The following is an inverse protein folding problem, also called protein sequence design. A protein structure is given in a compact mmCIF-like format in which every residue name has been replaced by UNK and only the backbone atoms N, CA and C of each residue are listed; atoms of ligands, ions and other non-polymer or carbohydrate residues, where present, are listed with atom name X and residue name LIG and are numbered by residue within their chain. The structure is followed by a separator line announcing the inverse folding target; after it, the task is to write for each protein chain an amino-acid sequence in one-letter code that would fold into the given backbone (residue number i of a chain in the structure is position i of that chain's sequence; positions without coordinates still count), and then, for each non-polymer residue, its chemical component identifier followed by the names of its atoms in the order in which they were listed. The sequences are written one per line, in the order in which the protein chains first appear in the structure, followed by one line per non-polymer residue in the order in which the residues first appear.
data_IF_754530255687
#
_entry.id   IF_754530255687
#
_cell.length_a   1.000
_cell.length_b   1.000
_cell.length_c   1.000
_cell.angle_alpha   90.00
_cell.angle_beta   90.00
_cell.angle_gamma   90.00
#
_symmetry.space_group_name_H-M   'P 1'
#
loop_
_entity.id
_entity.type
_entity.pdbx_description
1 polymer ?
#
# COMPACT_ATOMS: atom_id res chain seq x y z
N UNK A 1 -30.50 -5.81 22.64
CA UNK A 1 -29.28 -6.41 22.03
C UNK A 1 -28.59 -5.27 21.49
N UNK A 2 -27.38 -4.90 21.79
CA UNK A 2 -26.68 -3.64 21.53
C UNK A 2 -26.40 -3.79 20.17
N UNK A 3 -26.56 -2.18 19.56
CA UNK A 3 -26.32 -1.85 18.16
C UNK A 3 -25.30 -2.18 17.94
N UNK A 4 -24.73 -3.29 16.97
CA UNK A 4 -23.18 -3.70 16.81
C UNK A 4 -22.74 -3.21 15.35
N UNK A 5 -23.47 -1.97 15.16
CA UNK A 5 -22.87 -0.96 13.67
C UNK A 5 -22.28 -0.16 14.04
N UNK A 6 -22.92 0.84 15.43
CA UNK A 6 -22.37 2.25 15.13
C UNK A 6 -20.59 1.82 16.17
N UNK A 7 -19.55 2.50 14.63
CA UNK A 7 -18.36 2.86 14.81
C UNK A 7 -18.47 3.10 15.84
N UNK A 8 -17.25 3.13 16.99
CA UNK A 8 -17.29 4.04 18.13
C UNK A 8 -17.08 4.96 17.58
N UNK A 9 -16.67 6.58 17.86
CA UNK A 9 -16.52 7.72 17.38
C UNK A 9 -15.11 8.11 16.97
N UNK A 10 -14.17 7.06 18.45
CA UNK A 10 -12.84 7.15 17.99
C UNK A 10 -12.50 6.30 16.87
N UNK A 11 -13.11 4.93 16.35
CA UNK A 11 -12.58 4.96 15.53
C UNK A 11 -13.27 5.37 13.94
N UNK A 12 -14.13 6.17 14.07
CA UNK A 12 -14.31 6.98 12.94
C UNK A 12 -13.45 8.00 12.99
N UNK A 13 -12.69 8.42 14.01
CA UNK A 13 -11.79 9.81 14.01
C UNK A 13 -10.53 9.53 13.04
N UNK A 14 -9.97 8.03 13.99
CA UNK A 14 -8.90 7.54 13.53
C UNK A 14 -8.74 7.36 12.03
N UNK A 15 -9.74 6.51 12.15
CA UNK A 15 -10.24 6.68 10.04
C UNK A 15 -10.32 8.29 9.39
N UNK A 16 -10.36 8.83 9.45
CA UNK A 16 -10.21 10.29 9.40
C UNK A 16 -9.09 10.43 9.20
N UNK A 17 -8.10 10.56 10.61
CA UNK A 17 -7.03 10.80 10.67
C UNK A 17 -5.85 9.87 9.58
N UNK A 18 -6.57 8.82 9.59
CA UNK A 18 -5.67 7.59 8.24
C UNK A 18 -6.07 8.46 6.81
N UNK A 19 -6.93 8.48 6.49
CA UNK A 19 -7.21 9.11 5.24
C UNK A 19 -6.60 10.85 5.11
N UNK A 20 -6.62 11.50 5.73
CA UNK A 20 -5.57 12.69 6.03
C UNK A 20 -4.17 12.74 5.49
N UNK A 21 -3.51 11.68 6.32
CA UNK A 21 -2.33 11.44 5.78
C UNK A 21 -2.34 11.07 4.44
N UNK A 22 -2.86 9.69 3.94
CA UNK A 22 -2.77 9.37 2.37
C UNK A 22 -3.07 10.68 2.23
N UNK A 23 -4.21 11.63 2.34
CA UNK A 23 -4.78 12.66 0.93
C UNK A 23 -3.27 13.77 1.09
N UNK A 24 -2.68 14.08 2.40
CA UNK A 24 -1.56 14.63 2.20
C UNK A 24 -0.71 14.14 1.81
N UNK A 25 -0.02 12.62 1.69
CA UNK A 25 1.08 12.46 0.90
C UNK A 25 0.76 12.53 -0.55
N UNK A 26 -0.61 12.08 -0.78
CA UNK A 26 -1.06 12.19 -2.72
C UNK A 26 -0.49 13.56 -3.19
N UNK A 27 -1.36 14.86 -2.21
CA UNK A 27 -0.78 16.55 -3.05
C UNK A 27 0.77 16.49 -2.61
N UNK A 28 1.09 16.39 -1.84
CA UNK A 28 2.86 16.23 -1.73
C UNK A 28 3.37 15.53 -2.80
N UNK A 29 3.43 14.29 -3.19
CA UNK A 29 3.52 13.28 -3.87
C UNK A 29 3.06 14.06 -5.41
N UNK A 30 2.00 14.43 -5.93
CA UNK A 30 1.84 14.69 -6.99
C UNK A 30 2.23 16.37 -7.15
N UNK A 31 2.72 17.22 -6.00
CA UNK A 31 3.27 18.76 -6.57
C UNK A 31 4.80 17.86 -6.62
N UNK A 32 5.25 17.39 -5.91
CA UNK A 32 6.80 17.02 -6.54
C UNK A 32 6.50 16.56 -7.64
N UNK A 33 5.87 15.74 -8.20
CA UNK A 33 5.53 15.31 -9.45
C UNK A 33 5.64 16.39 -10.21
N UNK A 34 5.00 17.42 -10.47
CA UNK A 34 4.74 18.57 -11.05
C UNK A 34 5.83 19.27 -11.19
N UNK A 35 6.61 19.42 -9.66
CA UNK A 35 7.83 20.14 -10.00
C UNK A 35 8.80 19.24 -10.76
N UNK A 36 9.21 17.71 -10.62
CA UNK A 36 10.13 17.02 -11.53
C UNK A 36 9.70 17.44 -13.04
N UNK A 37 8.60 17.32 -13.48
CA UNK A 37 7.75 17.68 -14.76
C UNK A 37 7.85 18.37 -15.09
N UNK A 38 8.10 19.99 -14.42
CA UNK A 38 8.81 21.41 -14.63
C UNK A 38 10.23 21.41 -15.35
N UNK A 39 10.87 20.45 -14.00
CA UNK A 39 12.68 20.90 -14.48
C UNK A 39 12.56 19.44 -15.67
N UNK A 40 11.87 19.06 -16.45
CA UNK A 40 12.25 18.03 -17.62
C UNK A 40 12.40 16.85 -17.54
N UNK A 41 12.35 16.35 -15.96
CA UNK A 41 12.52 14.84 -15.03
C UNK A 41 11.47 13.94 -15.52
N UNK A 42 11.96 13.41 -16.21
CA UNK A 42 10.81 11.89 -15.85
C UNK A 42 11.30 10.98 -15.71
N UNK A 43 10.98 9.96 -14.63
CA UNK A 43 11.67 9.13 -13.46
C UNK A 43 11.01 7.73 -14.07
N UNK A 44 9.85 7.79 -14.48
CA UNK A 44 9.29 6.59 -15.06
C UNK A 44 8.60 6.15 -16.16
N UNK A 45 8.50 5.79 -17.43
CA UNK A 45 7.51 5.41 -18.41
C UNK A 45 6.78 5.54 -18.36
N UNK A 46 5.54 6.13 -19.31
CA UNK A 46 4.51 6.48 -19.49
C UNK A 46 3.43 6.56 -18.42
N UNK A 47 2.51 5.90 -18.07
CA UNK A 47 1.63 6.53 -16.80
C UNK A 47 2.40 5.70 -15.76
N UNK A 48 3.32 5.01 -15.14
CA UNK A 48 4.10 4.71 -14.69
C UNK A 48 3.69 5.65 -13.19
N UNK A 49 4.64 6.60 -13.37
CA UNK A 49 4.77 8.10 -12.11
C UNK A 49 3.43 7.93 -11.60
N UNK A 50 2.30 8.24 -12.30
CA UNK A 50 0.94 8.22 -11.60
C UNK A 50 0.30 7.28 -11.10
N UNK A 51 0.96 5.45 -11.81
CA UNK A 51 0.47 4.34 -11.18
C UNK A 51 0.84 4.37 -9.60
N UNK A 52 2.62 4.72 -9.78
CA UNK A 52 3.12 4.31 -8.44
C UNK A 52 2.91 5.52 -7.04
N UNK A 53 2.65 6.77 -7.59
CA UNK A 53 2.06 7.88 -6.47
C UNK A 53 1.08 7.36 -5.93
N UNK A 54 -0.04 7.07 -6.93
CA UNK A 54 -1.44 6.17 -6.34
C UNK A 54 -1.21 4.97 -5.77
N UNK A 55 -0.59 3.68 -5.91
CA UNK A 55 -0.12 2.93 -5.39
C UNK A 55 0.80 3.01 -3.98
N UNK A 56 1.23 3.91 -3.79
CA UNK A 56 1.80 4.74 -2.41
C UNK A 56 1.01 5.42 -1.53
N UNK A 57 -0.15 6.12 -2.01
CA UNK A 57 -1.06 7.08 -1.38
C UNK A 57 -1.94 5.43 -0.54
N UNK A 58 -2.05 4.46 -1.68
CA UNK A 58 -2.92 3.44 -1.08
C UNK A 58 -2.51 2.41 0.20
N UNK A 59 -1.03 1.73 -0.44
CA UNK A 59 -0.09 1.35 0.46
C UNK A 59 0.06 1.92 1.95
N UNK A 60 0.16 3.42 2.26
CA UNK A 60 0.63 4.31 3.44
C UNK A 60 -0.77 4.09 3.91
N UNK A 61 -2.20 4.49 3.28
CA UNK A 61 -3.58 3.80 4.03
C UNK A 61 -3.92 2.84 4.57
N UNK A 62 -3.46 1.89 4.05
CA UNK A 62 -3.62 0.42 4.43
C UNK A 62 -2.62 -0.05 5.64
N UNK A 63 -1.52 0.45 5.22
CA UNK A 63 -0.01 0.22 6.63
C UNK A 63 -1.17 0.94 7.70
N UNK A 64 -1.41 1.62 7.87
CA UNK A 64 -1.42 2.75 9.08
C UNK A 64 -3.27 1.89 9.78
N UNK A 65 -4.34 1.54 8.53
CA UNK A 65 -5.29 0.65 8.91
C UNK A 65 -4.44 -0.15 9.74
N UNK A 66 -3.82 -1.04 8.93
CA UNK A 66 -2.92 -2.83 10.08
C UNK A 66 -2.75 -2.01 10.90
N UNK A 67 -1.66 -1.79 11.34
CA UNK A 67 -1.12 -0.63 12.39
C UNK A 67 -1.47 -0.33 13.45
N UNK A 68 -2.49 0.54 13.06
CA UNK A 68 -3.31 1.27 14.07
C UNK A 68 -4.74 0.49 14.46
N UNK A 69 -4.96 -0.70 13.90
CA UNK A 69 -5.77 -1.74 14.45
C UNK A 69 -7.30 -1.57 14.50
N UNK A 70 -7.25 -0.50 13.07
CA UNK A 70 -8.46 -0.05 13.09
C UNK A 70 -9.61 -0.96 12.14
N UNK A 71 -10.40 -1.84 13.07
CA UNK A 71 -11.69 -2.55 12.54
C UNK A 71 -11.93 -2.30 10.58
N UNK A 72 -11.56 -3.22 9.76
CA UNK A 72 -12.31 -2.62 8.68
C UNK A 72 -13.62 -2.63 8.61
N UNK A 73 -14.43 -1.63 7.85
CA UNK A 73 -15.70 -1.90 8.13
C UNK A 73 -16.33 -2.60 7.04
N UNK A 74 -16.79 -4.58 7.80
CA UNK A 74 -16.81 -5.82 7.31
C UNK A 74 -16.63 -6.76 7.01
N UNK A 75 -16.53 -7.73 7.77
CA UNK A 75 -15.83 -8.72 7.59
C UNK A 75 -15.30 -9.36 6.37
N UNK A 76 -15.44 -9.03 5.32
CA UNK A 76 -14.56 -9.11 4.09
C UNK A 76 -13.58 -8.34 3.68
N UNK A 77 -13.59 -7.15 4.38
CA UNK A 77 -12.67 -5.87 4.04
C UNK A 77 -10.97 -6.92 4.73
N UNK A 78 -11.30 -7.86 5.70
CA UNK A 78 -9.81 -8.74 5.70
C UNK A 78 -9.14 -9.57 4.95
N UNK A 79 -10.15 -10.33 4.21
CA UNK A 79 -10.21 -11.53 3.11
C UNK A 79 -9.48 -10.28 1.94
N UNK A 80 -10.24 -8.93 1.59
CA UNK A 80 -9.44 -8.21 0.55
C UNK A 80 -7.90 -7.75 0.51
N UNK A 81 -7.44 -7.22 1.98
CA UNK A 81 -6.11 -7.11 2.13
C UNK A 81 -5.55 -8.38 1.96
N UNK A 82 -5.82 -9.26 2.33
CA UNK A 82 -4.56 -11.14 2.02
C UNK A 82 -4.78 -11.03 0.73
N UNK A 83 -5.68 -11.54 -0.12
CA UNK A 83 -6.16 -11.39 -1.79
C UNK A 83 -5.79 -10.32 -2.19
N UNK A 84 -5.34 -9.15 -2.04
CA UNK A 84 -4.64 -7.71 -2.63
C UNK A 84 -3.00 -8.20 -2.50
N UNK A 85 -2.77 -8.55 -1.11
CA UNK A 85 -1.00 -9.03 -1.09
C UNK A 85 -0.85 -10.07 -1.82
N UNK A 86 -1.35 -11.29 -1.63
CA UNK A 86 -1.21 -12.32 -2.49
C UNK A 86 -0.97 -11.83 -4.06
N UNK A 87 -1.85 -11.87 -4.63
CA UNK A 87 -1.99 -11.19 -6.21
C UNK A 87 -0.53 -10.14 -6.33
N UNK A 88 0.06 -8.96 -5.42
CA UNK A 88 0.82 -8.38 -5.30
C UNK A 88 2.36 -9.46 -5.28
N UNK A 89 2.40 -10.46 -4.41
CA UNK A 89 3.35 -11.62 -4.40
C UNK A 89 3.17 -11.71 -5.73
N UNK A 90 2.47 -12.63 -6.34
CA UNK A 90 2.34 -13.06 -7.65
C UNK A 90 2.77 -12.39 -8.88
N UNK A 91 2.69 -10.85 -8.83
CA UNK A 91 2.75 -10.13 -9.92
C UNK A 91 4.15 -9.94 -9.77
N UNK A 92 5.24 -10.17 -8.30
CA UNK A 92 6.54 -9.79 -8.17
C UNK A 92 7.37 -10.79 -8.51
N UNK A 93 6.71 -11.87 -8.14
CA UNK A 93 7.64 -13.93 -8.87
C UNK A 93 7.30 -13.88 -10.33
N UNK A 94 6.17 -13.34 -10.32
CA UNK A 94 5.92 -13.12 -12.57
C UNK A 94 6.90 -12.03 -13.13
N UNK A 95 6.88 -11.23 -12.00
CA UNK A 95 8.33 -10.18 -12.75
C UNK A 95 9.52 -10.58 -12.45
N UNK A 96 9.94 -11.10 -11.44
CA UNK A 96 11.27 -11.58 -11.47
C UNK A 96 12.07 -12.80 -11.83
N UNK A 97 10.82 -13.48 -12.36
CA UNK A 97 11.11 -15.26 -13.28
C UNK A 97 11.17 -14.52 -14.83
N UNK A 98 10.48 -13.36 -15.33
CA UNK A 98 11.30 -12.42 -16.68
C UNK A 98 12.15 -12.03 -16.66
N UNK A 99 12.69 -11.09 -15.40
CA UNK A 99 13.74 -11.11 -15.38
C UNK A 99 14.81 -12.22 -15.44
N UNK A 100 14.55 -13.17 -14.79
CA UNK A 100 15.25 -14.16 -14.94
C UNK A 100 15.87 -14.95 -15.92
N UNK A 101 14.82 -14.97 -17.11
CA UNK A 101 14.87 -15.07 -18.40
C UNK A 101 15.46 -14.25 -19.29
N UNK A 102 15.65 -12.78 -18.81
CA UNK A 102 16.15 -11.55 -19.61
C UNK A 102 15.42 -10.78 -20.28
N UNK A 103 14.27 -11.40 -19.99
CA UNK A 103 12.94 -10.41 -20.62
C UNK A 103 12.81 -8.89 -20.06
N UNK A 104 13.40 -8.20 -20.51
CA UNK A 104 13.49 -6.56 -20.03
C UNK A 104 14.17 -5.79 -18.81
N UNK A 105 14.68 -4.57 -19.20
CA UNK A 105 15.61 -4.12 -18.12
C UNK A 105 14.30 -3.64 -16.83
N UNK A 106 14.78 -3.77 -15.53
CA UNK A 106 14.39 -2.57 -14.78
C UNK A 106 14.56 -0.63 -15.17
N UNK A 107 15.52 -0.28 -15.68
CA UNK A 107 15.59 0.66 -15.82
C UNK A 107 16.33 1.03 -16.96
N UNK A 108 15.63 1.61 -18.24
CA UNK A 108 15.76 2.39 -19.27
C UNK A 108 16.15 3.67 -19.26
N UNK A 109 17.28 4.18 -20.11
CA UNK A 109 17.38 5.75 -20.01
C UNK A 109 17.17 6.84 -19.15
N UNK A 110 17.70 5.93 -18.21
CA UNK A 110 17.27 6.55 -16.85
C UNK A 110 16.30 6.75 -16.30
N UNK A 111 14.95 6.06 -16.77
CA UNK A 111 13.89 5.73 -16.75
C UNK A 111 13.41 4.69 -16.06
N UNK A 112 12.31 4.34 -14.81
CA UNK A 112 11.73 3.02 -14.11
C UNK A 112 11.04 2.65 -15.82
N UNK A 113 11.06 1.41 -16.19
CA UNK A 113 10.27 0.67 -17.10
C UNK A 113 8.57 0.57 -16.89
N UNK A 114 8.14 0.36 -17.56
CA UNK A 114 6.75 -0.25 -17.30
C UNK A 114 6.87 -1.57 -16.28
N UNK A 115 7.85 -2.59 -16.48
CA UNK A 115 8.35 -4.28 -15.90
C UNK A 115 8.50 -3.17 -14.58
N UNK A 116 9.55 -2.41 -14.41
CA UNK A 116 9.71 -1.97 -13.15
C UNK A 116 8.54 -1.44 -12.39
N UNK A 117 7.87 -0.58 -13.25
CA UNK A 117 6.38 -0.16 -12.67
C UNK A 117 5.09 -1.50 -11.73
N UNK A 118 5.28 -2.24 -12.73
CA UNK A 118 4.33 -2.84 -12.49
C UNK A 118 4.91 -3.80 -11.01
N UNK A 119 6.09 -3.89 -11.06
CA UNK A 119 7.14 -4.85 -9.94
C UNK A 119 7.00 -3.71 -8.58
N UNK A 120 7.34 -2.65 -8.98
CA UNK A 120 7.29 -2.02 -7.82
C UNK A 120 6.04 -1.90 -6.98
N UNK A 121 4.74 -1.73 -8.02
CA UNK A 121 3.50 -1.96 -7.53
C UNK A 121 2.97 -2.87 -6.36
N UNK A 122 3.56 -4.24 -7.85
CA UNK A 122 3.41 -5.71 -6.75
C UNK A 122 3.87 -5.58 -5.39
N UNK A 123 5.56 -5.48 -5.22
CA UNK A 123 6.14 -4.86 -3.72
C UNK A 123 5.29 -4.43 -3.00
N UNK A 124 4.66 -3.57 -2.98
CA UNK A 124 3.50 -2.42 -2.71
C UNK A 124 2.73 -3.20 -2.53
N UNK A 125 1.91 -3.95 -3.08
CA UNK A 125 0.90 -4.24 -2.63
C UNK A 125 1.21 -5.79 -1.15
N UNK A 126 2.71 -6.31 -1.99
CA UNK A 126 2.66 -7.40 -0.99
C UNK A 126 3.14 -7.13 0.45
N UNK A 127 4.09 -6.38 0.28
CA UNK A 127 4.45 -5.19 1.35
C UNK A 127 2.60 -4.54 2.51
N UNK A 128 1.72 -4.63 2.12
CA UNK A 128 0.38 -4.85 2.98
C UNK A 128 0.48 -6.19 3.24
N UNK A 129 0.47 -7.20 2.81
CA UNK A 129 0.23 -8.50 3.17
C UNK A 129 1.62 -8.73 4.56
N UNK A 130 2.49 -8.33 4.09
CA UNK A 130 3.62 -8.60 5.15
C UNK A 130 3.58 -7.52 6.37
N UNK A 131 3.42 -6.40 6.60
CA UNK A 131 2.53 -5.53 7.65
C UNK A 131 1.62 -6.43 8.20
N UNK A 132 0.28 -6.89 7.66
CA UNK A 132 -1.05 -7.60 8.07
C UNK A 132 -0.33 -8.49 9.10
N UNK A 133 0.74 -9.39 8.49
CA UNK A 133 1.05 -10.59 8.91
C UNK A 133 1.65 -10.50 9.92
N UNK A 134 2.57 -9.59 10.12
CA UNK A 134 3.78 -8.79 10.84
C UNK A 134 3.26 -8.73 12.12
N UNK A 135 1.83 -7.77 12.29
CA UNK A 135 1.05 -7.24 13.24
C UNK A 135 0.38 -8.14 13.82
N UNK A 136 -0.31 -9.23 13.08
CA UNK A 136 -1.07 -10.49 13.44
C UNK A 136 -0.03 -11.55 14.46
N UNK A 137 1.58 -11.48 14.20
CA UNK A 137 2.47 -12.24 14.89
C UNK A 137 2.68 -11.74 16.23
N UNK A 138 3.27 -9.95 15.86
CA UNK A 138 3.02 -9.50 17.12
C UNK A 138 2.00 -9.30 18.31
N UNK A 139 0.74 -9.43 17.78
CA UNK A 139 -0.35 -9.13 18.65
C UNK A 139 -0.45 -10.92 19.21
N UNK A 140 -0.09 -11.75 18.74
CA UNK A 140 -0.04 -13.19 19.10
C UNK A 140 0.82 -13.12 20.29
N UNK A 141 2.07 -12.52 20.11
CA UNK A 141 3.26 -12.68 21.20
C UNK A 141 2.95 -11.73 23.19
N UNK A 142 2.05 -10.39 22.03
CA UNK A 142 2.06 -9.92 22.95
C UNK A 142 0.34 -9.64 23.33
N UNK A 143 -0.08 -10.36 23.72
CA UNK A 143 -1.67 -10.39 23.98
C UNK A 143 -2.25 -9.39 25.14
N UNK A 144 -2.59 -8.27 24.37
CA UNK A 144 -3.10 -7.28 25.32
C UNK A 144 -3.41 -7.47 27.01
N UNK A 145 -2.40 -7.40 28.20
CA UNK A 145 -2.82 -7.21 29.08
C UNK A 145 -4.28 -6.91 29.56
N UNK A 146 -5.10 -7.71 29.61
CA UNK A 146 -6.58 -7.19 30.39
C UNK A 146 -6.39 -6.83 31.40
N UNK A 147 -6.89 -5.07 31.37
CA UNK A 147 -6.49 -4.84 32.66
C UNK A 147 -7.59 -5.08 33.67
N UNK A 148 -7.70 -6.13 34.40
CA UNK A 148 -8.66 -5.89 35.44
C UNK A 148 -9.00 -4.88 36.17
#
# INVERSE_FOLDING_TARGET
MLNKTSLDERQLWLRGNVFKHGFVFLLAAMAAQGICKALGVTWAQGPGEQILILWGAVALCWWEFILRGIDPMGRSQKTFFFAMGLCGVFIVLMELASLAVGRGALVEEGQLTMTATLGLSGCLMASVLGVYLAKRAWDKGHPEEDEE
#
